data_IF_369338639201
#
_entry.id   IF_369338639201
#
_cell.length_a   1.000
_cell.length_b   1.000
_cell.length_c   1.000
_cell.angle_alpha   90.00
_cell.angle_beta   90.00
_cell.angle_gamma   90.00
#
_symmetry.space_group_name_H-M   'P 1'
#
loop_
_entity.id
_entity.type
_entity.pdbx_description
1 polymer ?
#
# COMPACT_ATOMS: atom_id res chain seq x y z
N UNK A 1 -15.44 11.97 7.30
CA UNK A 1 -14.44 12.30 7.49
C UNK A 1 -13.57 11.06 7.90
N UNK A 2 -12.56 10.57 7.14
CA UNK A 2 -11.75 9.87 7.94
C UNK A 2 -11.19 9.58 8.93
N UNK A 3 -11.38 9.00 9.80
CA UNK A 3 -10.47 9.59 11.32
C UNK A 3 -9.00 8.85 11.10
N UNK A 4 -8.06 9.85 10.97
CA UNK A 4 -6.86 9.13 10.45
C UNK A 4 -5.99 9.06 11.85
N UNK A 5 -6.67 9.34 13.09
CA UNK A 5 -6.20 9.00 14.13
C UNK A 5 -6.52 7.92 14.44
N UNK A 6 -7.39 6.89 14.09
CA UNK A 6 -7.93 5.59 14.12
C UNK A 6 -6.83 4.74 13.99
N UNK A 7 -6.75 5.19 12.57
CA UNK A 7 -5.50 4.17 11.96
C UNK A 7 -4.33 4.52 12.59
N UNK A 8 -3.76 5.87 12.73
CA UNK A 8 -2.61 5.73 13.74
C UNK A 8 -2.38 5.23 14.43
N UNK A 9 -3.47 4.97 15.87
CA UNK A 9 -3.41 3.80 17.01
C UNK A 9 -2.94 2.68 16.82
N UNK A 10 -4.03 1.99 15.37
CA UNK A 10 -3.72 0.78 15.01
C UNK A 10 -2.64 0.59 14.71
N UNK A 11 -2.11 1.31 13.75
CA UNK A 11 -0.46 0.80 13.10
C UNK A 11 0.54 1.03 14.40
N UNK A 12 0.37 1.96 15.26
CA UNK A 12 1.29 2.48 16.44
C UNK A 12 1.06 1.04 17.16
N UNK A 13 -0.06 0.02 17.60
CA UNK A 13 -0.05 -0.74 18.04
C UNK A 13 0.34 -2.41 17.10
N UNK A 14 -0.05 -2.50 16.45
CA UNK A 14 0.82 -3.22 15.53
C UNK A 14 2.38 -3.34 15.02
N UNK A 15 3.00 -1.99 15.36
CA UNK A 15 3.93 -1.55 15.27
C UNK A 15 4.55 -2.16 16.81
N UNK A 16 4.51 -2.04 17.69
CA UNK A 16 4.84 -2.62 19.01
C UNK A 16 5.10 -4.33 18.88
N UNK A 17 5.01 -4.86 18.48
CA UNK A 17 4.71 -6.60 18.48
C UNK A 17 5.91 -7.33 18.45
N UNK A 18 6.77 -6.86 16.59
CA UNK A 18 7.63 -7.27 16.14
C UNK A 18 8.44 -6.83 15.92
N UNK A 19 10.06 -6.96 16.21
CA UNK A 19 11.33 -6.96 15.57
C UNK A 19 12.00 -5.36 15.37
N UNK A 20 12.86 -4.62 15.57
CA UNK A 20 13.53 -4.05 15.85
C UNK A 20 14.32 -4.11 13.98
N UNK A 21 13.98 -3.82 13.06
CA UNK A 21 14.77 -3.22 12.15
C UNK A 21 13.82 -3.56 10.25
N UNK A 22 12.67 -4.42 10.47
CA UNK A 22 11.83 -4.18 9.38
C UNK A 22 10.22 -4.06 9.41
N UNK A 23 9.93 -3.46 11.08
CA UNK A 23 8.59 -3.67 11.06
C UNK A 23 7.66 -3.09 9.80
N UNK A 24 7.80 -2.16 9.51
CA UNK A 24 7.00 -1.11 8.41
C UNK A 24 7.16 -1.67 7.14
N UNK A 25 7.98 -2.76 6.57
CA UNK A 25 8.17 -3.42 5.59
C UNK A 25 7.61 -4.94 5.58
N UNK A 26 7.42 -4.78 6.89
CA UNK A 26 6.29 -6.55 7.00
C UNK A 26 4.74 -6.00 7.18
N UNK A 27 5.01 -4.95 7.43
CA UNK A 27 3.45 -4.08 7.89
C UNK A 27 2.80 -3.59 6.10
N UNK A 28 4.05 -3.59 5.50
CA UNK A 28 3.33 -3.38 3.53
C UNK A 28 3.43 -4.17 3.25
N UNK A 29 3.87 -5.91 3.31
CA UNK A 29 3.82 -6.91 2.68
C UNK A 29 2.30 -7.18 3.38
N UNK A 30 1.78 -7.16 4.74
CA UNK A 30 0.69 -7.72 4.69
C UNK A 30 -0.38 -6.71 4.37
N UNK A 31 -0.48 -5.31 4.39
CA UNK A 31 -1.42 -4.35 3.71
C UNK A 31 -1.11 -4.64 2.20
N UNK A 32 -0.60 -5.01 1.42
CA UNK A 32 -0.53 -5.16 -0.51
C UNK A 32 -1.69 -6.35 -0.18
N UNK A 33 -1.06 -8.07 0.16
CA UNK A 33 -1.96 -8.67 0.37
C UNK A 33 -2.98 -9.03 1.12
N UNK A 34 -3.95 -7.75 1.39
CA UNK A 34 -4.89 -7.45 1.94
C UNK A 34 -5.35 -6.97 1.21
N UNK A 35 -4.92 -5.84 0.23
CA UNK A 35 -5.34 -5.23 -1.06
C UNK A 35 -5.82 -5.76 -1.93
N UNK A 36 -4.78 -6.78 -2.31
CA UNK A 36 -4.82 -7.66 -3.37
C UNK A 36 -5.82 -9.13 -3.16
N UNK A 37 -6.20 -8.93 -1.95
CA UNK A 37 -7.03 -10.03 -1.79
C UNK A 37 -8.42 -8.87 -1.99
N UNK A 38 -9.18 -8.07 -1.64
CA UNK A 38 -9.94 -6.86 -1.64
C UNK A 38 -10.06 -6.48 -3.17
N UNK A 39 -9.21 -6.74 -4.11
CA UNK A 39 -9.21 -6.31 -5.28
C UNK A 39 -9.90 -7.81 -5.89
N UNK A 40 -9.62 -8.79 -5.66
CA UNK A 40 -10.34 -10.00 -6.41
C UNK A 40 -11.40 -10.59 -5.97
N UNK A 41 -11.93 -10.24 -4.16
CA UNK A 41 -12.99 -10.02 -3.63
C UNK A 41 -14.03 -9.22 -4.66
N UNK A 42 -13.51 -8.16 -4.95
CA UNK A 42 -14.22 -6.98 -5.52
C UNK A 42 -14.97 -7.27 -7.23
N UNK A 43 -16.28 -7.69 -7.01
CA UNK A 43 -17.33 -8.42 -7.99
C UNK A 43 -17.25 -7.26 -9.33
N UNK A 44 -16.78 -6.12 -9.41
CA UNK A 44 -16.66 -5.35 -10.33
C UNK A 44 -15.40 -4.96 -11.03
N UNK A 45 -14.13 -5.56 -10.46
CA UNK A 45 -12.96 -5.31 -10.80
C UNK A 45 -12.64 -6.59 -11.85
N UNK A 46 -12.34 -6.17 -12.89
CA UNK A 46 -11.79 -6.88 -13.94
C UNK A 46 -10.60 -7.62 -13.88
N UNK A 47 -10.42 -8.58 -13.81
CA UNK A 47 -9.14 -9.74 -13.65
C UNK A 47 -7.70 -8.98 -14.50
N UNK A 48 -8.16 -8.55 -15.28
CA UNK A 48 -7.14 -7.61 -16.43
C UNK A 48 -6.88 -6.56 -15.32
N UNK A 49 -7.57 -5.54 -15.09
CA UNK A 49 -7.07 -4.88 -13.75
C UNK A 49 -6.83 -4.95 -12.51
N UNK A 50 -7.06 -6.48 -12.45
CA UNK A 50 -6.18 -6.26 -11.11
C UNK A 50 -4.90 -7.03 -11.01
N UNK A 51 -4.54 -7.72 -12.05
CA UNK A 51 -3.44 -8.08 -12.29
C UNK A 51 -2.47 -6.52 -12.61
N UNK A 52 -3.06 -5.79 -13.16
CA UNK A 52 -2.41 -4.43 -13.95
C UNK A 52 -1.81 -4.13 -12.25
N UNK A 53 -2.87 -3.66 -11.40
CA UNK A 53 -2.95 -3.30 -9.96
C UNK A 53 -1.64 -3.98 -9.17
N UNK A 54 -2.23 -5.44 -9.18
CA UNK A 54 -0.98 -6.15 -8.19
C UNK A 54 0.12 -5.84 -8.89
N UNK A 55 0.62 -6.03 -10.35
CA UNK A 55 2.01 -6.37 -10.87
C UNK A 55 2.55 -4.92 -10.39
N UNK A 56 1.70 -3.83 -10.10
CA UNK A 56 2.16 -2.37 -9.64
C UNK A 56 2.37 -2.02 -7.91
N UNK A 57 1.93 -2.64 -7.38
CA UNK A 57 1.98 -3.07 -5.96
C UNK A 57 3.16 -3.76 -5.65
N UNK A 58 3.13 -4.88 -6.16
CA UNK A 58 4.44 -5.48 -6.46
C UNK A 58 5.99 -5.00 -6.49
N UNK A 59 5.63 -4.34 -7.79
CA UNK A 59 6.52 -3.13 -8.34
C UNK A 59 7.17 -2.32 -7.13
N UNK A 60 6.09 -1.77 -6.12
CA UNK A 60 6.55 -0.86 -5.31
C UNK A 60 7.39 -1.49 -4.31
N UNK A 61 6.67 -2.78 -3.95
CA UNK A 61 7.41 -3.09 -2.62
C UNK A 61 8.80 -3.88 -3.27
N UNK A 62 8.96 -4.05 -4.41
CA UNK A 62 10.25 -4.35 -4.95
C UNK A 62 11.39 -3.02 -4.79
N UNK A 63 10.72 -1.96 -5.09
CA UNK A 63 11.60 -0.44 -4.97
C UNK A 63 12.11 -0.39 -3.41
N UNK A 64 10.94 -0.43 -2.73
CA UNK A 64 10.86 -0.02 -0.84
C UNK A 64 11.95 -1.32 -0.44
N UNK A 65 12.58 -2.71 -1.13
CA UNK A 65 13.51 -3.59 -0.53
C UNK A 65 14.62 -3.39 -1.20
N UNK A 66 15.12 -2.26 -2.36
CA UNK A 66 16.19 -1.85 -3.26
C UNK A 66 16.88 -1.82 -1.63
N UNK A 67 18.43 -1.96 -2.41
CA UNK A 67 19.76 -1.22 -1.34
C UNK A 67 19.31 0.15 -1.46
N UNK A 68 18.96 0.56 -2.69
CA UNK A 68 18.52 2.20 -2.88
C UNK A 68 17.25 2.64 -3.55
N UNK A 69 16.72 2.72 -2.28
CA UNK A 69 14.96 3.32 -2.43
C UNK A 69 15.10 4.21 -2.91
N UNK A 70 14.40 4.52 -4.05
CA UNK A 70 14.25 5.99 -4.67
C UNK A 70 12.93 7.13 -4.25
N UNK A 71 12.83 8.01 -3.52
CA UNK A 71 11.59 8.71 -2.65
C UNK A 71 10.79 9.08 -4.44
N UNK A 72 11.60 9.63 -5.49
CA UNK A 72 10.53 10.37 -6.49
C UNK A 72 10.21 8.84 -7.37
N UNK A 73 11.10 7.81 -7.61
CA UNK A 73 10.62 6.04 -7.96
C UNK A 73 9.04 6.39 -7.51
N UNK A 74 9.24 5.78 -6.58
CA UNK A 74 8.31 5.27 -5.05
C UNK A 74 7.10 6.35 -5.76
N UNK A 75 6.87 8.00 -5.52
CA UNK A 75 6.09 8.75 -5.16
C UNK A 75 5.67 7.86 -6.64
N UNK A 76 6.51 8.33 -8.42
CA UNK A 76 5.59 7.83 -9.26
C UNK A 76 5.04 7.10 -9.74
N UNK A 77 5.45 5.82 -8.74
CA UNK A 77 4.88 4.14 -8.94
C UNK A 77 3.61 4.72 -8.24
N UNK A 78 3.26 5.10 -6.97
CA UNK A 78 2.32 5.42 -5.94
C UNK A 78 1.20 5.98 -6.62
N UNK A 79 1.48 7.03 -7.52
CA UNK A 79 0.68 7.61 -8.21
C UNK A 79 0.28 7.55 -9.63
N UNK A 80 1.28 6.39 -9.94
CA UNK A 80 0.34 5.15 -11.34
C UNK A 80 -0.78 4.13 -10.85
N UNK A 81 -0.31 3.85 -9.84
CA UNK A 81 -1.25 2.50 -8.38
C UNK A 81 -2.63 3.25 -8.29
N UNK A 82 -2.89 4.93 -8.03
CA UNK A 82 -3.77 5.46 -7.69
C UNK A 82 -4.55 5.71 -8.99
N UNK A 83 -3.86 6.22 -10.12
CA UNK A 83 -4.75 6.82 -11.07
C UNK A 83 -5.04 5.33 -11.86
N UNK A 84 -4.79 3.68 -11.33
CA UNK A 84 -5.26 2.89 -11.71
C UNK A 84 -6.31 2.26 -11.17
N UNK A 85 -6.23 2.68 -9.69
CA UNK A 85 -7.76 2.43 -9.22
C UNK A 85 -8.93 3.57 -9.07
N UNK A 86 -8.26 4.56 -9.52
CA UNK A 86 -9.52 6.06 -9.78
C UNK A 86 -9.93 5.18 -11.11
N UNK A 87 -9.82 4.12 -12.16
CA UNK A 87 -9.74 4.01 -13.55
C UNK A 87 -11.03 2.82 -13.38
N UNK A 88 -11.08 2.15 -12.11
CA UNK A 88 -11.76 0.80 -11.30
C UNK A 88 -13.08 1.58 -10.67
N UNK A 89 -14.04 0.80 -10.82
CA UNK A 89 -15.36 1.09 -9.79
C UNK A 89 -15.10 0.05 -8.27
N UNK A 90 -14.63 1.51 -7.69
CA UNK A 90 -14.57 0.87 -6.15
C UNK A 90 -15.10 0.34 -5.74
N UNK A 91 -15.16 -0.34 -4.21
CA UNK A 91 -15.97 -0.34 -3.48
C UNK A 91 -15.10 -0.14 -2.10
N UNK A 92 -16.29 0.26 -1.34
CA UNK A 92 -15.63 1.00 0.22
C UNK A 92 -14.32 0.37 0.75
N UNK A 93 -14.52 -1.29 0.44
CA UNK A 93 -13.24 -2.22 1.19
C UNK A 93 -12.27 -2.03 0.35
N UNK A 94 -12.15 -1.78 -0.94
CA UNK A 94 -10.90 -1.65 -1.59
C UNK A 94 -10.63 -0.57 -1.36
N UNK A 95 -11.15 0.84 -1.06
CA UNK A 95 -10.91 1.99 -0.74
C UNK A 95 -10.11 2.49 0.50
N UNK A 96 -10.58 1.09 1.10
CA UNK A 96 -10.03 1.58 2.98
C UNK A 96 -8.60 0.57 2.91
N UNK A 97 -8.44 -0.66 2.04
CA UNK A 97 -7.28 -1.25 1.99
C UNK A 97 -6.60 -0.58 1.06
N UNK A 98 -6.79 0.34 0.43
CA UNK A 98 -6.31 0.93 -0.69
C UNK A 98 -5.23 2.18 0.13
N UNK A 99 -6.27 2.88 0.86
CA UNK A 99 -5.50 3.64 1.80
C UNK A 99 -4.86 3.54 3.04
N UNK A 100 -4.81 2.20 3.70
CA UNK A 100 -3.86 1.71 4.39
C UNK A 100 -2.60 1.23 3.93
N UNK A 101 -2.83 1.06 2.89
CA UNK A 101 -1.63 0.08 2.22
C UNK A 101 -1.04 1.63 1.41
N UNK A 102 -1.21 2.79 1.10
CA UNK A 102 -0.71 3.82 0.79
C UNK A 102 -0.08 4.62 1.77
N UNK A 103 -0.91 4.64 2.87
CA UNK A 103 -0.32 5.51 4.31
C UNK A 103 1.55 4.96 4.91
N UNK A 104 1.29 4.21 4.79
CA UNK A 104 2.40 3.12 4.87
C UNK A 104 3.64 3.26 3.47
N UNK A 105 3.27 3.05 2.67
CA UNK A 105 3.94 3.44 1.60
C UNK A 105 5.00 4.97 1.34
N UNK A 106 3.94 5.90 1.90
CA UNK A 106 4.38 7.27 2.30
C UNK A 106 4.96 7.21 3.29
N UNK A 107 4.76 6.55 4.35
CA UNK A 107 6.03 6.92 5.16
C UNK A 107 6.69 6.13 4.63
N UNK A 108 7.08 4.69 4.02
CA UNK A 108 8.63 4.44 3.56
C UNK A 108 9.41 5.86 2.60
N UNK A 109 8.45 6.32 2.11
CA UNK A 109 8.75 7.33 1.23
C UNK A 109 9.51 8.42 1.63
N UNK A 110 8.70 8.84 2.72
CA UNK A 110 9.78 9.69 4.15
C UNK A 110 10.93 9.93 4.71
N UNK A 111 10.44 7.91 5.15
CA UNK A 111 11.56 7.54 5.71
C UNK A 111 13.21 7.63 4.96
N UNK A 112 13.01 7.42 3.90
CA UNK A 112 14.18 6.75 2.71
C UNK A 112 15.14 8.21 2.47
N UNK A 113 14.08 9.37 3.07
CA UNK A 113 14.93 10.64 2.81
C UNK A 113 15.78 11.09 4.18
N UNK A 114 16.17 10.11 5.15
CA UNK A 114 16.98 10.26 6.64
C UNK A 114 18.39 9.57 5.87
#
# INVERSE_FOLDING_TARGET
MINYNYFQKQLEQEMNVEAADQPVINCIKVASSQLETRLYDCKHCSDDDINKISNAIKAIEKEILSQKPSSKVLTHMLKRVQNMLDSIKKTPEVLMAYARWRSLVEMSIKSSLV
#
